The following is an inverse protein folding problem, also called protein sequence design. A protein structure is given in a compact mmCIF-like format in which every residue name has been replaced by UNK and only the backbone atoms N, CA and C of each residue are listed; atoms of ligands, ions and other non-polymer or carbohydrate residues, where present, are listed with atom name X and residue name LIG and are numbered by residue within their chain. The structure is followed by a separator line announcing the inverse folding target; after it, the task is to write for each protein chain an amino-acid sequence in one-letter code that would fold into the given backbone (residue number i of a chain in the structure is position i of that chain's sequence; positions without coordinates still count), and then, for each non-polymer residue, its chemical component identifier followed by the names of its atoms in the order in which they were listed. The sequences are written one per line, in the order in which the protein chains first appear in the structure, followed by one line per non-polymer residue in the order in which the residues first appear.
data_IF_098816773797
#
_entry.id   IF_098816773797
#
_cell.length_a   1.000
_cell.length_b   1.000
_cell.length_c   1.000
_cell.angle_alpha   90.00
_cell.angle_beta   90.00
_cell.angle_gamma   90.00
#
_symmetry.space_group_name_H-M   'P 1'
#
loop_
_entity.id
_entity.type
_entity.pdbx_description
1 polymer ?
#
# COMPACT_ATOMS: atom_id res chain seq x y z
N UNK A 1 17.31 16.24 -34.83
CA UNK A 1 18.49 16.00 -33.27
C UNK A 1 17.86 15.81 -32.38
N UNK A 2 17.98 14.34 -31.82
CA UNK A 2 17.86 13.69 -30.51
C UNK A 2 18.41 13.98 -29.56
N UNK A 3 17.91 14.89 -28.86
CA UNK A 3 18.21 15.41 -27.06
C UNK A 3 18.69 13.84 -26.78
N UNK A 4 19.86 13.90 -26.11
CA UNK A 4 20.45 12.97 -25.37
C UNK A 4 19.94 13.43 -24.34
N UNK A 5 19.23 12.63 -23.36
CA UNK A 5 18.98 13.29 -21.73
C UNK A 5 19.61 12.54 -20.92
N UNK A 6 21.14 12.69 -20.41
CA UNK A 6 22.26 12.22 -19.71
C UNK A 6 21.48 11.95 -18.46
N UNK A 7 21.01 10.86 -18.17
CA UNK A 7 20.82 10.05 -17.07
C UNK A 7 22.18 9.86 -16.02
N UNK A 8 22.48 10.62 -15.13
CA UNK A 8 24.12 10.29 -14.05
C UNK A 8 23.32 9.85 -12.97
N UNK A 9 24.16 8.07 -12.96
CA UNK A 9 23.81 7.34 -12.28
C UNK A 9 25.24 7.69 -11.01
N UNK A 10 24.64 8.07 -9.66
CA UNK A 10 26.16 8.24 -8.45
C UNK A 10 25.83 6.96 -7.54
N UNK A 11 27.12 6.21 -7.63
CA UNK A 11 26.91 5.13 -6.90
C UNK A 11 27.78 5.60 -4.90
N UNK A 12 26.95 5.49 -4.19
CA UNK A 12 27.80 5.69 -2.63
C UNK A 12 28.47 4.94 -2.32
N UNK A 13 30.33 4.74 -2.81
CA UNK A 13 30.99 3.76 -2.38
C UNK A 13 31.25 3.06 -1.15
N UNK A 14 30.76 3.53 -0.06
CA UNK A 14 30.86 3.13 1.35
C UNK A 14 29.89 1.95 1.99
N UNK A 15 29.10 1.55 1.17
CA UNK A 15 28.22 0.93 1.88
C UNK A 15 27.56 -0.87 0.54
N UNK A 16 28.26 -0.85 -0.77
CA UNK A 16 27.28 -1.75 -1.71
C UNK A 16 28.44 -2.11 -1.94
N UNK A 17 29.80 -2.42 -1.57
CA UNK A 17 30.18 -3.92 -2.42
C UNK A 17 30.49 -3.86 -3.65
N UNK A 18 29.94 -5.30 -4.05
CA UNK A 18 30.21 -5.22 -5.61
C UNK A 18 28.74 -4.87 -6.60
N UNK A 19 27.98 -4.31 -5.62
CA UNK A 19 26.58 -3.75 -6.36
C UNK A 19 26.36 -2.89 -7.40
N UNK A 20 26.19 -3.39 -8.16
CA UNK A 20 26.11 -2.52 -9.48
C UNK A 20 24.77 -1.85 -9.88
N UNK A 21 24.52 -0.79 -10.54
CA UNK A 21 23.19 -0.43 -11.10
C UNK A 21 23.63 -0.10 -12.48
N UNK A 22 22.78 -0.91 -13.59
CA UNK A 22 22.77 -0.97 -15.42
C UNK A 22 21.46 0.11 -15.18
N UNK A 23 21.03 1.02 -16.23
CA UNK A 23 20.48 1.93 -16.97
C UNK A 23 20.37 1.11 -18.41
N UNK A 24 18.86 0.39 -18.66
CA UNK A 24 18.78 0.47 -20.35
C UNK A 24 17.81 0.82 -20.35
N UNK A 25 17.61 1.20 -21.83
CA UNK A 25 16.65 2.05 -22.36
C UNK A 25 15.64 0.15 -22.42
N UNK A 26 13.93 1.34 -22.01
CA UNK A 26 13.24 0.52 -22.57
C UNK A 26 12.40 0.16 -23.89
N UNK A 27 12.10 -1.23 -24.34
CA UNK A 27 11.93 -1.18 -26.25
C UNK A 27 10.74 0.01 -26.54
N UNK A 28 9.88 0.76 -25.42
CA UNK A 28 8.39 1.63 -26.12
C UNK A 28 8.49 2.59 -25.22
N UNK A 29 8.50 3.45 -24.97
CA UNK A 29 8.15 4.62 -24.48
C UNK A 29 8.62 5.36 -23.67
N UNK A 30 10.15 6.08 -24.54
CA UNK A 30 10.96 6.86 -23.02
C UNK A 30 11.39 6.17 -21.67
N UNK A 31 10.88 4.94 -21.66
CA UNK A 31 11.26 4.85 -20.39
C UNK A 31 13.12 4.24 -20.10
N UNK A 32 13.16 3.84 -18.97
CA UNK A 32 14.78 3.17 -18.29
C UNK A 32 14.26 2.18 -17.61
N UNK A 33 14.81 0.95 -18.00
CA UNK A 33 15.51 -0.06 -16.69
C UNK A 33 16.14 -0.11 -16.06
N UNK A 34 15.69 0.10 -14.69
CA UNK A 34 16.72 -0.11 -13.26
C UNK A 34 16.88 -1.51 -13.22
N UNK A 35 18.35 -1.94 -13.25
CA UNK A 35 18.57 -3.17 -12.51
C UNK A 35 19.52 -2.95 -11.62
N UNK A 36 19.24 -3.65 -10.33
CA UNK A 36 20.40 -3.54 -9.09
C UNK A 36 20.92 -5.10 -8.91
N UNK A 37 21.72 -5.15 -8.92
CA UNK A 37 23.08 -6.97 -8.92
C UNK A 37 23.68 -6.57 -7.76
N UNK A 38 23.76 -8.02 -7.40
CA UNK A 38 24.89 -8.22 -6.38
C UNK A 38 24.53 -7.47 -4.76
N UNK A 39 23.01 -7.12 -4.47
CA UNK A 39 22.63 -6.72 -3.18
C UNK A 39 23.30 -7.61 -1.95
N UNK A 40 23.62 -6.48 -1.00
CA UNK A 40 23.88 -7.54 0.55
C UNK A 40 22.62 -8.49 0.59
N UNK A 41 22.90 -9.63 1.83
CA UNK A 41 21.91 -10.53 2.23
C UNK A 41 21.09 -10.43 3.02
N UNK A 42 21.16 -9.23 3.77
CA UNK A 42 20.29 -8.71 4.82
C UNK A 42 19.97 -6.69 3.98
N UNK A 43 18.78 -6.11 4.60
CA UNK A 43 18.85 -4.78 4.68
C UNK A 43 17.94 -4.22 3.20
N UNK A 44 18.08 -2.91 3.45
CA UNK A 44 17.02 -2.47 2.30
C UNK A 44 18.10 -1.34 1.24
N UNK A 45 18.12 -1.92 -0.13
CA UNK A 45 18.48 -0.09 -0.99
C UNK A 45 17.33 0.72 -1.58
N UNK A 46 17.97 1.70 -1.05
CA UNK A 46 17.01 2.78 -1.84
C UNK A 46 17.53 3.45 -2.69
N UNK A 47 16.40 4.16 -3.38
CA UNK A 47 16.64 4.76 -4.91
C UNK A 47 16.28 5.73 -4.59
N UNK A 48 17.01 7.17 -4.89
CA UNK A 48 16.60 8.57 -4.83
C UNK A 48 16.51 8.93 -5.89
N UNK A 49 15.49 10.00 -6.00
CA UNK A 49 15.58 10.78 -7.28
C UNK A 49 15.93 12.62 -7.08
N UNK A 50 16.34 13.20 -7.80
CA UNK A 50 16.31 14.67 -7.68
C UNK A 50 16.36 15.00 -9.06
N UNK A 51 16.35 16.20 -9.21
CA UNK A 51 16.15 16.98 -11.12
C UNK A 51 17.66 18.07 -10.63
N UNK A 52 18.47 18.24 -9.07
CA UNK A 52 19.41 18.86 -8.93
C UNK A 52 20.58 18.49 -8.34
N UNK A 53 21.67 17.37 -9.36
CA UNK A 53 22.63 16.89 -9.02
C UNK A 53 23.67 17.68 -7.74
N UNK A 54 23.55 18.63 -7.36
CA UNK A 54 24.03 19.81 -6.33
C UNK A 54 23.42 19.51 -5.04
N UNK A 55 22.18 19.01 -5.11
CA UNK A 55 20.80 18.81 -3.91
C UNK A 55 21.67 18.28 -3.02
N UNK A 56 22.04 18.88 -1.88
CA UNK A 56 22.00 18.35 -0.26
C UNK A 56 20.86 17.67 0.39
N UNK A 57 20.72 16.77 0.88
CA UNK A 57 19.43 15.50 1.72
C UNK A 57 18.23 16.14 1.07
N UNK A 58 18.13 17.60 1.42
CA UNK A 58 16.58 17.64 1.59
C UNK A 58 15.78 17.87 0.03
N UNK A 59 16.38 17.89 -1.16
CA UNK A 59 16.42 17.75 -2.23
C UNK A 59 16.06 16.27 -3.23
N UNK A 60 16.53 15.73 -2.65
CA UNK A 60 16.45 13.93 -2.70
C UNK A 60 15.57 13.28 -2.14
N UNK A 61 14.38 13.11 -3.36
CA UNK A 61 13.18 12.30 -2.90
C UNK A 61 13.48 10.21 -3.20
N UNK A 62 13.27 10.26 -1.94
CA UNK A 62 13.17 8.73 -2.12
C UNK A 62 12.05 8.03 -3.26
N UNK A 63 12.31 7.21 -3.87
CA UNK A 63 11.74 6.56 -5.11
C UNK A 63 10.92 5.82 -5.34
N UNK A 64 12.37 4.26 -4.35
CA UNK A 64 11.82 2.80 -3.82
C UNK A 64 13.25 2.36 -3.42
N UNK A 65 12.19 1.52 -3.26
CA UNK A 65 13.25 0.83 -1.63
C UNK A 65 13.11 -0.88 -2.21
N UNK A 66 14.21 -1.35 -2.19
CA UNK A 66 14.38 -2.61 -2.07
C UNK A 66 14.77 -4.14 -1.53
N UNK A 67 13.84 -5.12 -0.79
CA UNK A 67 14.18 -5.74 0.53
C UNK A 67 15.36 -6.85 -0.23
N UNK A 68 16.29 -6.89 0.70
CA UNK A 68 17.31 -7.87 0.57
C UNK A 68 16.80 -9.22 -0.32
N UNK A 69 17.86 -10.06 -0.81
CA UNK A 69 18.06 -11.16 -1.26
C UNK A 69 17.25 -11.51 -2.29
N UNK A 70 16.49 -10.21 -2.73
CA UNK A 70 15.75 -10.24 -4.51
C UNK A 70 16.73 -9.47 -5.34
N UNK A 71 17.21 -10.79 -6.32
CA UNK A 71 17.75 -10.01 -7.25
C UNK A 71 15.92 -9.04 -8.31
N UNK A 72 16.38 -7.95 -8.23
CA UNK A 72 15.04 -7.81 -8.60
C UNK A 72 15.26 -6.81 -10.11
N UNK A 73 15.31 -6.84 -11.44
CA UNK A 73 14.76 -6.60 -12.80
C UNK A 73 13.73 -5.85 -12.31
N UNK A 74 13.68 -4.51 -11.71
CA UNK A 74 12.39 -4.29 -11.82
C UNK A 74 12.75 -3.07 -12.78
N UNK A 75 11.84 -2.99 -13.48
CA UNK A 75 11.73 -1.93 -14.78
C UNK A 75 10.75 -0.64 -14.32
N UNK A 76 11.47 -0.01 -13.37
CA UNK A 76 11.00 1.33 -13.04
C UNK A 76 10.84 2.59 -14.35
N UNK A 77 9.32 2.74 -14.26
CA UNK A 77 9.68 3.71 -15.48
C UNK A 77 9.50 4.95 -14.74
N UNK A 78 10.64 4.87 -15.28
CA UNK A 78 11.82 6.77 -14.93
C UNK A 78 11.34 7.46 -16.34
N UNK A 79 9.93 8.25 -16.07
CA UNK A 79 9.23 8.89 -17.36
C UNK A 79 9.95 10.25 -17.48
N UNK A 80 10.89 10.48 -18.28
CA UNK A 80 11.85 11.47 -18.35
C UNK A 80 10.46 12.55 -18.86
N UNK A 81 10.44 13.86 -17.66
CA UNK A 81 9.53 14.75 -18.23
C UNK A 81 9.96 15.16 -19.59
N UNK A 82 10.04 15.93 -20.61
CA UNK A 82 10.32 16.59 -21.89
C UNK A 82 11.45 17.37 -21.79
N UNK A 83 11.91 18.06 -20.26
CA UNK A 83 12.42 19.20 -19.92
C UNK A 83 13.82 19.02 -18.57
N UNK A 84 13.55 17.98 -18.21
CA UNK A 84 13.81 18.26 -17.10
C UNK A 84 14.73 16.65 -16.57
N UNK A 85 16.42 17.29 -16.42
CA UNK A 85 17.17 16.26 -15.85
C UNK A 85 17.16 15.32 -14.90
N UNK A 86 16.98 14.19 -14.30
CA UNK A 86 17.01 13.33 -13.67
C UNK A 86 18.27 12.87 -13.06
N UNK A 87 18.35 13.18 -11.58
CA UNK A 87 19.12 12.12 -11.29
C UNK A 87 19.13 11.11 -10.05
N UNK A 88 19.83 10.04 -10.09
CA UNK A 88 19.74 9.39 -9.12
C UNK A 88 20.88 8.52 -8.17
N UNK A 89 20.21 8.49 -7.00
CA UNK A 89 21.26 7.77 -6.44
C UNK A 89 21.13 6.54 -5.74
N UNK A 90 22.05 5.50 -5.80
CA UNK A 90 21.56 4.32 -4.99
C UNK A 90 22.16 4.23 -3.22
N UNK A 91 21.13 4.34 -2.20
CA UNK A 91 21.98 3.84 -0.87
C UNK A 91 21.60 2.56 -0.44
N UNK A 92 22.42 1.86 0.96
CA UNK A 92 22.00 1.04 1.04
C UNK A 92 21.93 1.35 2.68
N UNK A 93 21.07 0.31 3.78
CA UNK A 93 20.26 0.56 4.71
C UNK A 93 20.29 -0.75 5.40
N UNK A 94 21.06 -1.02 6.56
CA UNK A 94 21.31 -2.07 6.92
C UNK A 94 19.96 -2.52 7.74
N UNK A 95 18.90 -2.77 7.82
CA UNK A 95 17.23 -2.59 8.30
C UNK A 95 16.80 -3.29 8.15
N UNK A 96 15.92 -3.92 8.97
CA UNK A 96 15.06 -5.22 9.11
C UNK A 96 13.39 -4.56 9.04
N UNK A 97 13.05 -5.12 8.11
CA UNK A 97 11.78 -4.58 7.90
C UNK A 97 10.90 -5.68 8.93
N UNK A 98 9.78 -5.66 9.27
CA UNK A 98 8.36 -6.88 10.47
C UNK A 98 8.65 -7.65 9.45
N UNK A 99 8.85 -9.20 9.96
CA UNK A 99 8.22 -10.02 9.15
C UNK A 99 6.89 -10.40 8.69
N UNK A 100 6.10 -9.43 9.05
CA UNK A 100 4.81 -9.69 9.22
C UNK A 100 3.98 -8.70 7.65
N UNK A 101 5.10 -7.76 7.56
CA UNK A 101 5.38 -7.00 6.44
C UNK A 101 5.59 -7.85 4.77
N UNK A 102 4.72 -7.45 3.99
CA UNK A 102 4.92 -8.05 2.11
C UNK A 102 5.26 -6.62 1.85
N UNK A 103 6.11 -7.13 0.89
CA UNK A 103 7.07 -6.05 -0.05
C UNK A 103 6.06 -5.93 -1.26
N UNK A 104 5.55 -5.16 -2.15
CA UNK A 104 4.75 -5.08 -3.21
C UNK A 104 5.78 -4.14 -4.09
N UNK A 105 5.95 -4.32 -5.25
CA UNK A 105 6.90 -3.46 -5.79
C UNK A 105 6.00 -2.41 -7.16
N UNK A 106 6.41 -1.84 -7.80
CA UNK A 106 6.04 -0.70 -7.90
C UNK A 106 5.44 -1.54 -9.21
N UNK A 107 4.13 -1.04 -9.79
CA UNK A 107 3.24 -1.74 -11.19
C UNK A 107 1.89 -1.01 -11.35
N UNK A 108 1.11 -1.63 -12.45
CA UNK A 108 -0.04 -0.88 -13.16
C UNK A 108 -1.22 -2.00 -12.95
N UNK A 109 -2.51 -1.43 -12.32
CA UNK A 109 -3.51 -2.43 -12.74
C UNK A 109 -4.79 -1.89 -12.64
N UNK A 110 -5.73 -2.29 -13.00
CA UNK A 110 -7.52 -1.90 -12.95
C UNK A 110 -7.73 -1.90 -11.95
N UNK A 111 -8.03 -0.55 -11.36
CA UNK A 111 -8.59 0.14 -10.43
C UNK A 111 -10.62 -0.14 -10.76
N UNK A 112 -11.50 -0.51 -9.56
CA UNK A 112 -12.54 -0.36 -9.83
C UNK A 112 -13.02 -1.82 -10.46
N UNK A 113 -14.39 -1.36 -10.55
CA UNK A 113 -15.39 -2.81 -11.55
C UNK A 113 -16.17 -2.45 -12.61
N UNK A 114 -15.91 -3.70 -13.61
CA UNK A 114 -16.73 -3.34 -14.67
C UNK A 114 -17.97 -3.24 -15.06
N UNK A 115 -18.93 -2.99 -15.77
CA UNK A 115 -20.11 -2.03 -15.99
C UNK A 115 -21.67 -3.47 -15.33
N UNK A 116 -20.91 -4.52 -15.60
CA UNK A 116 -21.20 -6.23 -15.97
C UNK A 116 -20.82 -6.96 -15.04
N UNK A 117 -20.37 -6.11 -13.81
CA UNK A 117 -19.84 -6.81 -12.73
C UNK A 117 -20.84 -6.81 -11.44
N UNK A 118 -21.74 -8.27 -11.52
CA UNK A 118 -22.93 -8.77 -10.13
C UNK A 118 -22.86 -7.33 -9.21
N UNK A 119 -24.27 -6.96 -8.76
CA UNK A 119 -24.11 -6.35 -7.44
C UNK A 119 -23.18 -5.25 -6.98
N UNK A 120 -22.13 -4.79 -8.04
CA UNK A 120 -21.25 -3.30 -8.10
C UNK A 120 -22.68 -1.97 -7.81
N UNK A 121 -21.24 -1.35 -6.91
CA UNK A 121 -22.10 0.46 -7.20
C UNK A 121 -21.48 1.40 -7.71
N UNK A 122 -22.44 1.81 -7.89
CA UNK A 122 -22.05 3.29 -9.08
C UNK A 122 -20.57 3.66 -9.35
N UNK A 123 -20.41 4.31 -7.56
CA UNK A 123 -18.87 4.82 -7.43
C UNK A 123 -17.89 3.67 -7.88
N UNK A 124 -17.90 2.64 -8.14
CA UNK A 124 -16.78 1.78 -8.31
C UNK A 124 -16.04 1.95 -9.69
N UNK A 125 -16.74 2.83 -10.56
CA UNK A 125 -16.69 2.54 -12.24
C UNK A 125 -16.07 4.28 -12.42
N UNK A 126 -15.98 4.60 -13.35
CA UNK A 126 -15.30 3.61 -14.65
C UNK A 126 -13.84 2.53 -14.05
N UNK A 127 -13.77 1.93 -14.46
CA UNK A 127 -12.73 0.36 -14.16
C UNK A 127 -11.57 1.88 -15.20
N UNK A 128 -10.22 1.85 -14.76
CA UNK A 128 -9.54 2.60 -14.92
C UNK A 128 -7.84 2.03 -14.78
N UNK A 129 -6.89 2.73 -15.24
CA UNK A 129 -5.68 2.38 -15.17
C UNK A 129 -4.68 3.64 -14.08
N UNK A 130 -4.30 2.43 -13.04
CA UNK A 130 -3.62 3.40 -12.00
C UNK A 130 -2.47 2.55 -12.00
N UNK A 131 -1.81 3.64 -12.22
CA UNK A 131 0.18 2.84 -11.69
C UNK A 131 0.52 3.49 -10.07
N UNK A 132 0.91 2.33 -9.88
CA UNK A 132 1.99 2.70 -8.64
C UNK A 132 3.10 2.92 -8.64
N UNK A 133 3.73 3.84 -8.52
CA UNK A 133 5.03 4.25 -8.83
C UNK A 133 6.22 4.15 -7.92
N UNK A 134 5.70 4.06 -6.90
CA UNK A 134 6.67 3.41 -5.44
C UNK A 134 6.13 1.57 -5.69
N UNK A 135 7.35 1.53 -4.79
CA UNK A 135 7.71 0.02 -3.72
C UNK A 135 6.86 0.64 -2.65
N UNK A 136 6.09 -0.48 -1.77
CA UNK A 136 6.29 -0.36 -0.16
C UNK A 136 5.96 -1.65 0.18
N UNK A 137 6.06 -1.79 1.43
CA UNK A 137 5.39 -2.80 2.63
C UNK A 137 4.00 -2.56 2.84
N UNK A 138 3.27 -3.81 3.13
CA UNK A 138 1.73 -3.42 3.74
C UNK A 138 1.69 -4.89 4.87
N UNK A 139 1.34 -4.52 5.81
CA UNK A 139 1.25 -5.70 6.79
C UNK A 139 0.41 -6.77 6.15
N UNK A 140 0.83 -7.66 6.25
CA UNK A 140 -0.44 -8.95 6.08
C UNK A 140 -1.45 -9.26 6.76
N UNK A 141 -1.38 -8.88 7.85
CA UNK A 141 -3.06 -8.90 9.00
C UNK A 141 -3.36 -7.18 8.83
N UNK A 142 -4.60 -7.24 9.65
CA UNK A 142 -5.40 -6.16 9.76
C UNK A 142 -4.18 -6.11 11.51
N UNK A 143 -4.11 -4.40 11.70
CA UNK A 143 -3.69 -4.11 13.05
C UNK A 143 -4.50 -5.34 14.10
N UNK A 144 -3.71 -5.34 15.30
CA UNK A 144 -4.46 -5.98 16.63
C UNK A 144 -4.79 -5.44 17.27
N UNK A 145 -5.85 -5.84 18.27
CA UNK A 145 -5.83 -5.11 19.76
C UNK A 145 -4.75 -5.04 20.51
N UNK A 146 -3.96 -5.92 20.33
CA UNK A 146 -2.61 -6.14 21.02
C UNK A 146 -1.48 -4.84 20.73
N UNK A 147 -1.16 -5.09 19.37
CA UNK A 147 -0.25 -4.29 18.60
C UNK A 147 -0.98 -2.61 19.01
N UNK A 148 -2.42 -1.99 18.73
CA UNK A 148 -2.68 -1.10 19.30
C UNK A 148 -2.78 -0.61 20.56
N UNK A 149 -2.95 -1.53 21.10
CA UNK A 149 -2.62 -1.14 22.71
C UNK A 149 -1.84 -1.29 23.09
N UNK A 150 -0.25 -1.83 22.73
CA UNK A 150 1.02 -1.52 23.68
C UNK A 150 1.50 -0.08 22.41
N UNK A 151 1.01 0.40 21.71
CA UNK A 151 1.17 1.57 21.46
C UNK A 151 0.84 3.29 21.39
N UNK A 152 -0.65 2.94 21.59
CA UNK A 152 -1.74 3.78 21.71
C UNK A 152 -1.80 3.78 23.26
N UNK A 153 -1.76 3.03 24.34
CA UNK A 153 -2.16 2.50 25.84
C UNK A 153 -3.24 2.59 25.60
N UNK A 154 -4.30 2.63 25.04
CA UNK A 154 -6.00 2.19 25.27
C UNK A 154 -6.35 1.24 24.30
N UNK A 155 -7.02 0.78 24.18
CA UNK A 155 -8.03 -0.28 23.37
C UNK A 155 -9.34 0.19 23.47
N UNK A 156 -10.03 0.49 21.90
CA UNK A 156 -11.13 1.40 21.52
C UNK A 156 -12.27 0.17 21.00
N UNK A 157 -11.88 -0.76 21.01
CA UNK A 157 -12.45 -2.03 20.84
C UNK A 157 -14.01 -2.16 21.67
N UNK A 158 -15.02 -2.80 20.86
CA UNK A 158 -16.26 -2.91 21.45
C UNK A 158 -16.22 -4.51 21.85
N UNK A 159 -15.11 -5.68 21.75
CA UNK A 159 -14.57 -6.86 21.94
C UNK A 159 -14.12 -6.81 23.16
N UNK A 160 -14.15 -8.13 24.08
CA UNK A 160 -13.14 -8.36 24.77
C UNK A 160 -11.86 -8.25 24.28
N UNK A 161 -10.75 -7.60 25.38
CA UNK A 161 -9.12 -7.67 24.68
C UNK A 161 -8.96 -9.38 24.31
N UNK A 162 -8.59 -9.50 23.05
CA UNK A 162 -7.45 -10.39 22.45
C UNK A 162 -6.33 -10.37 21.89
N UNK A 163 -5.31 -11.17 22.23
CA UNK A 163 -4.05 -10.48 21.38
C UNK A 163 -4.17 -10.20 20.19
N UNK A 164 -4.88 -11.57 19.24
CA UNK A 164 -5.09 -11.99 17.90
C UNK A 164 -6.52 -11.00 17.04
N UNK A 165 -7.24 -10.50 18.06
CA UNK A 165 -8.54 -9.81 17.14
C UNK A 165 -7.88 -9.06 16.74
N UNK A 166 -8.32 -7.96 15.39
CA UNK A 166 -7.98 -6.67 15.12
C UNK A 166 -8.56 -5.19 16.00
N UNK A 167 -8.20 -4.56 15.77
CA UNK A 167 -8.61 -3.41 16.58
C UNK A 167 -9.83 -2.85 16.19
N UNK A 168 -10.72 -2.74 16.35
CA UNK A 168 -11.54 -2.09 15.60
C UNK A 168 -12.49 -0.38 16.57
N UNK A 169 -13.50 0.15 15.86
CA UNK A 169 -14.07 1.12 16.64
C UNK A 169 -12.85 2.36 16.18
N UNK A 170 -11.92 2.20 15.99
CA UNK A 170 -10.97 3.14 15.62
C UNK A 170 -11.66 4.26 14.52
N UNK A 171 -11.09 5.22 14.88
CA UNK A 171 -11.25 6.87 13.70
C UNK A 171 -9.88 6.83 13.07
N UNK A 172 -10.48 7.66 11.99
CA UNK A 172 -9.24 7.73 10.86
C UNK A 172 -8.34 8.37 11.68
N UNK A 173 -8.53 9.17 12.42
CA UNK A 173 -7.16 10.34 12.95
C UNK A 173 -6.82 9.34 13.78
N UNK A 174 -7.32 8.52 15.00
CA UNK A 174 -6.58 7.47 15.57
C UNK A 174 -5.98 6.31 14.77
N UNK A 175 -5.89 5.94 13.68
CA UNK A 175 -4.93 5.34 12.81
C UNK A 175 -4.15 5.68 12.39
N UNK A 176 -4.35 6.98 11.89
CA UNK A 176 -3.33 8.14 11.80
C UNK A 176 -2.23 8.37 12.84
N UNK A 177 -2.65 8.31 13.61
CA UNK A 177 -1.61 8.72 14.72
C UNK A 177 -1.37 7.96 15.38
N UNK A 178 -1.55 6.66 15.23
CA UNK A 178 -0.73 5.30 15.27
C UNK A 178 0.43 5.06 14.19
N UNK A 179 0.21 4.96 13.00
CA UNK A 179 1.13 5.60 11.98
C UNK A 179 2.13 6.27 12.49
N UNK A 180 1.99 7.49 12.99
CA UNK A 180 2.90 8.84 13.23
C UNK A 180 3.56 8.05 14.33
N UNK A 181 3.23 6.98 15.22
CA UNK A 181 4.31 6.98 16.59
C UNK A 181 4.60 5.93 16.09
N UNK A 182 4.19 5.03 15.35
CA UNK A 182 5.13 3.83 14.40
C UNK A 182 6.63 4.43 13.86
N UNK A 183 6.44 5.25 13.28
CA UNK A 183 7.33 6.15 12.60
C UNK A 183 8.65 6.48 13.09
N UNK A 184 7.62 7.78 14.33
CA UNK A 184 8.52 7.68 15.59
C UNK A 184 9.51 7.08 16.15
N UNK A 185 9.24 6.33 16.43
CA UNK A 185 9.54 4.87 17.14
C UNK A 185 10.69 4.42 16.32
N UNK A 186 10.27 3.83 14.89
CA UNK A 186 10.83 3.03 14.35
C UNK A 186 12.32 4.16 13.23
N UNK A 187 11.70 5.37 13.55
CA UNK A 187 12.63 6.46 13.15
C UNK A 187 14.21 6.85 13.89
N UNK A 188 13.94 6.44 15.07
CA UNK A 188 14.59 6.69 16.64
C UNK A 188 15.38 5.44 16.47
N UNK A 189 14.89 4.13 16.27
CA UNK A 189 15.56 3.02 16.19
C UNK A 189 16.70 2.89 15.17
N UNK A 190 16.17 3.36 13.70
CA UNK A 190 17.04 3.48 12.40
C UNK A 190 16.65 1.92 11.98
N UNK A 191 15.42 1.61 12.20
CA UNK A 191 14.85 0.62 11.54
C UNK A 191 13.65 0.71 10.37
N UNK A 192 13.72 2.09 10.23
CA UNK A 192 12.62 2.43 8.93
C UNK A 192 13.57 3.30 7.87
N UNK A 193 13.35 2.01 6.10
CA UNK A 193 14.18 3.17 4.87
C UNK A 193 13.50 4.73 4.82
N UNK A 194 15.18 5.27 4.89
CA UNK A 194 14.96 6.46 4.27
C UNK A 194 14.14 6.59 3.39
N UNK A 195 13.29 8.34 3.69
CA UNK A 195 12.15 8.17 2.97
C UNK A 195 10.47 7.79 3.06
N UNK A 196 11.18 6.87 3.90
CA UNK A 196 9.78 5.76 4.00
C UNK A 196 8.74 6.29 5.39
N UNK A 197 8.11 6.11 5.81
CA UNK A 197 6.89 6.24 7.11
C UNK A 197 5.90 5.22 7.36
N UNK A 198 5.70 5.04 8.51
CA UNK A 198 4.15 4.19 8.34
C UNK A 198 3.51 5.08 7.94
N UNK A 199 1.59 4.47 7.54
CA UNK A 199 0.77 5.59 7.00
C UNK A 199 -0.50 4.18 6.67
N UNK A 200 -1.24 4.79 6.83
CA UNK A 200 -2.65 3.85 6.36
C UNK A 200 -2.31 3.60 4.41
N UNK A 201 -2.77 2.63 4.05
CA UNK A 201 -2.48 2.61 2.52
C UNK A 201 -3.32 3.47 1.80
N UNK A 202 -2.99 4.05 0.55
CA UNK A 202 -4.16 4.81 -0.67
C UNK A 202 -4.97 3.68 -0.78
N UNK A 203 -5.61 4.47 -1.29
CA UNK A 203 -7.36 3.76 -1.49
C UNK A 203 -6.74 2.50 -2.83
N UNK A 204 -5.90 3.17 -3.79
CA UNK A 204 -5.40 2.12 -4.83
C UNK A 204 -4.28 1.74 -4.38
N UNK A 205 -3.40 1.71 -3.40
CA UNK A 205 -2.78 0.30 -2.74
C UNK A 205 -3.13 -0.71 -1.90
N UNK A 206 -4.26 -0.29 -1.30
CA UNK A 206 -5.09 -1.35 -1.01
C UNK A 206 -5.73 -1.80 -2.14
N UNK A 207 -6.30 -1.33 -2.79
CA UNK A 207 -6.85 -2.15 -4.24
C UNK A 207 -5.98 -3.28 -4.83
N UNK A 208 -4.58 -2.72 -5.44
CA UNK A 208 -3.74 -3.25 -5.75
C UNK A 208 -3.37 -4.66 -5.29
N UNK A 209 -2.99 -4.25 -3.31
CA UNK A 209 -2.84 -5.49 -2.51
C UNK A 209 -3.40 -6.57 -2.56
N UNK A 210 -5.20 -6.28 -2.62
CA UNK A 210 -6.48 -6.90 -2.59
C UNK A 210 -6.37 -7.90 -3.59
N UNK A 211 -6.56 -7.56 -5.35
CA UNK A 211 -6.61 -7.75 -6.31
C UNK A 211 -5.18 -8.83 -6.19
N UNK A 212 -4.10 -8.71 -5.70
CA UNK A 212 -3.05 -9.56 -6.04
C UNK A 212 -3.02 -9.93 -7.10
N UNK A 213 -2.93 -9.36 -8.30
CA UNK A 213 -2.91 -9.10 -9.99
C UNK A 213 -4.29 -9.90 -10.97
N UNK A 214 -4.89 -9.92 -10.02
CA UNK A 214 -6.42 -10.54 -10.76
C UNK A 214 -7.22 -9.03 -10.85
N UNK A 215 -7.90 -9.32 -12.01
CA UNK A 215 -9.39 -8.34 -12.41
C UNK A 215 -10.29 -8.84 -11.73
N UNK A 216 -11.02 -9.92 -11.12
CA UNK A 216 -11.50 -10.52 -10.75
C UNK A 216 -12.92 -9.44 -9.37
N UNK A 217 -13.92 -10.13 -9.70
CA UNK A 217 -14.69 -9.34 -8.68
C UNK A 217 -14.06 -9.50 -6.63
N UNK A 218 -12.98 -11.06 -6.65
CA UNK A 218 -12.16 -10.95 -5.48
C UNK A 218 -10.76 -11.77 -5.96
N UNK A 219 -9.87 -11.91 -4.77
CA UNK A 219 -8.79 -12.13 -5.39
C UNK A 219 -8.49 -13.60 -6.01
N UNK A 220 -9.57 -14.24 -5.50
CA UNK A 220 -9.43 -16.26 -6.09
C UNK A 220 -10.22 -16.11 -7.18
N UNK A 221 -10.88 -15.28 -7.83
CA UNK A 221 -12.05 -15.15 -9.08
C UNK A 221 -13.41 -14.61 -8.64
N UNK A 222 -14.59 -14.96 -9.63
CA UNK A 222 -15.87 -14.12 -9.15
C UNK A 222 -16.88 -14.59 -8.59
N UNK A 223 -16.63 -16.37 -8.07
CA UNK A 223 -17.41 -17.44 -7.51
C UNK A 223 -17.42 -17.02 -6.06
N UNK A 224 -18.45 -16.13 -5.54
CA UNK A 224 -19.37 -16.58 -3.76
C UNK A 224 -18.97 -17.83 -2.78
N UNK A 225 -19.16 -18.90 -3.57
CA UNK A 225 -19.29 -20.27 -3.20
C UNK A 225 -17.59 -20.50 -3.01
N UNK A 226 -16.61 -19.60 -2.89
CA UNK A 226 -15.33 -19.83 -2.09
C UNK A 226 -14.71 -18.71 -1.24
N UNK A 227 -15.97 -17.51 -1.00
CA UNK A 227 -15.70 -16.39 0.05
C UNK A 227 -15.22 -16.85 1.20
N UNK A 228 -15.79 -18.09 1.71
CA UNK A 228 -15.50 -18.55 3.15
C UNK A 228 -14.45 -19.23 3.27
N UNK A 229 -13.43 -19.43 2.35
CA UNK A 229 -12.06 -19.96 2.77
C UNK A 229 -10.98 -18.63 2.45
N UNK A 230 -11.34 -17.01 2.19
CA UNK A 230 -10.62 -16.73 2.31
C UNK A 230 -10.77 -15.14 2.69
N UNK A 231 -11.97 -15.19 3.29
CA UNK A 231 -12.65 -13.92 4.11
C UNK A 231 -13.82 -14.41 4.77
N UNK A 232 -13.84 -13.65 6.21
CA UNK A 232 -14.79 -13.44 7.47
C UNK A 232 -15.84 -12.57 6.59
N UNK A 233 -17.06 -13.24 6.70
CA UNK A 233 -18.40 -12.21 6.28
C UNK A 233 -19.48 -12.96 6.91
N UNK A 234 -20.74 -12.48 6.75
CA UNK A 234 -22.36 -12.72 7.71
C UNK A 234 -22.38 -14.14 7.34
N UNK A 235 -22.07 -15.45 6.58
CA UNK A 235 -22.42 -16.52 6.68
C UNK A 235 -21.52 -17.19 7.56
N UNK A 236 -20.30 -17.02 7.40
CA UNK A 236 -19.52 -18.14 8.42
C UNK A 236 -18.46 -17.18 10.21
N UNK A 237 -18.65 -15.83 9.80
CA UNK A 237 -18.52 -15.63 11.12
C UNK A 237 -19.20 -15.71 12.23
N UNK A 238 -20.74 -16.20 12.30
CA UNK A 238 -21.42 -16.02 13.22
C UNK A 238 -21.70 -14.80 14.00
N UNK A 239 -21.76 -13.73 13.17
CA UNK A 239 -21.77 -12.31 13.94
C UNK A 239 -20.65 -11.72 14.12
N UNK A 240 -19.37 -12.12 14.58
CA UNK A 240 -18.69 -11.77 15.56
C UNK A 240 -17.13 -12.05 14.58
N UNK A 241 -16.55 -11.00 15.56
CA UNK A 241 -15.09 -10.38 14.53
C UNK A 241 -14.19 -11.85 14.78
N UNK A 242 -13.12 -12.00 13.89
CA UNK A 242 -12.59 -13.50 14.09
C UNK A 242 -10.97 -13.03 14.09
N UNK A 243 -10.30 -14.08 14.53
CA UNK A 243 -8.59 -13.74 14.64
C UNK A 243 -8.24 -13.25 13.36
N UNK A 244 -7.00 -12.84 13.37
CA UNK A 244 -6.45 -12.59 12.09
C UNK A 244 -5.98 -13.88 11.54
N UNK A 245 -5.55 -13.77 10.25
CA UNK A 245 -4.81 -14.79 9.46
C UNK A 245 -5.72 -16.25 9.33
N UNK A 246 -6.86 -16.71 9.99
CA UNK A 246 -7.47 -17.26 10.20
C UNK A 246 -8.23 -18.16 8.72
N UNK A 247 -8.16 -18.02 8.01
CA UNK A 247 -8.35 -18.26 6.89
C UNK A 247 -7.02 -18.42 5.90
N UNK A 248 -7.77 -18.43 4.01
CA UNK A 248 -6.49 -19.02 3.09
C UNK A 248 -6.40 -17.30 2.65
N UNK A 249 -5.04 -16.86 2.60
CA UNK A 249 -4.95 -15.39 1.69
C UNK A 249 -5.24 -15.39 0.32
N UNK A 250 -4.39 -14.34 0.01
CA UNK A 250 -4.84 -13.75 -1.29
C UNK A 250 -3.13 -14.35 -1.76
N UNK A 251 -3.59 -14.27 -3.18
CA UNK A 251 -1.82 -14.86 -4.02
C UNK A 251 -0.51 -14.46 -3.55
N UNK A 252 -0.45 -13.08 -2.92
CA UNK A 252 0.08 -12.16 -2.40
C UNK A 252 0.66 -12.48 -0.80
N UNK A 253 -0.07 -13.01 -0.14
CA UNK A 253 -0.03 -13.48 0.79
C UNK A 253 -0.48 -12.87 2.18
N UNK A 254 -1.68 -11.92 1.66
CA UNK A 254 -2.79 -10.97 2.47
C UNK A 254 -3.64 -11.59 2.92
N UNK A 255 -4.26 -11.58 4.32
CA UNK A 255 -5.37 -12.26 4.44
C UNK A 255 -6.30 -11.53 5.15
N UNK A 256 -7.52 -11.37 5.29
CA UNK A 256 -8.83 -11.12 5.64
C UNK A 256 -8.62 -10.03 4.69
N UNK A 257 -8.09 -9.83 3.63
CA UNK A 257 -8.85 -8.61 2.60
C UNK A 257 -9.89 -8.68 2.27
N UNK A 258 -11.00 -9.44 2.34
CA UNK A 258 -12.06 -9.92 2.17
C UNK A 258 -13.24 -10.12 3.03
N UNK A 259 -12.75 -9.02 4.09
CA UNK A 259 -14.13 -9.39 5.41
C UNK A 259 -12.98 -8.75 6.92
N UNK A 260 -13.69 -9.51 7.53
CA UNK A 260 -13.34 -9.24 9.34
C UNK A 260 -13.40 -8.03 9.56
N UNK A 261 -12.63 -6.92 9.35
CA UNK A 261 -12.88 -5.71 9.45
C UNK A 261 -12.70 -5.07 8.21
N UNK A 262 -13.36 -3.42 7.95
CA UNK A 262 -13.85 -2.49 7.39
C UNK A 262 -11.72 -2.18 7.23
N UNK A 263 -11.08 -1.50 6.38
CA UNK A 263 -10.27 -1.03 6.68
C UNK A 263 -9.96 0.80 5.92
N UNK A 264 -9.45 1.08 7.14
CA UNK A 264 -9.24 2.80 6.76
C UNK A 264 -8.48 2.77 5.65
N UNK A 265 -8.47 3.72 4.61
CA UNK A 265 -7.76 4.39 3.52
C UNK A 265 -7.51 6.04 3.94
N UNK A 266 -6.51 5.93 3.37
CA UNK A 266 -5.68 7.60 3.45
C UNK A 266 -6.43 8.32 2.65
N UNK A 267 -6.80 8.16 1.66
CA UNK A 267 -7.92 9.02 0.74
C UNK A 267 -9.00 9.69 1.24
N UNK A 268 -9.05 11.14 0.79
CA UNK A 268 -10.68 11.55 1.01
C UNK A 268 -11.00 10.99 -0.01
N UNK A 269 -13.10 10.36 0.20
CA UNK A 269 -13.45 9.65 -0.30
C UNK A 269 -14.12 11.07 -1.89
N UNK A 270 -13.53 10.86 -3.59
CA UNK A 270 -14.05 11.20 -4.32
C UNK A 270 -14.05 10.13 -5.56
N UNK A 271 -15.05 10.56 -6.53
CA UNK A 271 -15.46 9.88 -7.71
C UNK A 271 -14.30 9.65 -8.16
N UNK A 272 -14.41 8.71 -9.10
CA UNK A 272 -12.80 8.14 -9.99
C UNK A 272 -12.99 9.18 -11.43
N UNK A 273 -11.76 9.30 -12.01
CA UNK A 273 -11.89 9.93 -13.02
C UNK A 273 -12.95 9.69 -14.04
N UNK A 274 -13.88 10.28 -14.59
CA UNK A 274 -15.29 10.18 -15.45
C UNK A 274 -16.12 9.66 -14.82
N UNK A 275 -16.65 9.20 -13.38
CA UNK A 275 -16.97 8.43 -12.75
C UNK A 275 -18.09 9.30 -11.86
N UNK A 276 -18.81 8.95 -10.81
CA UNK A 276 -19.50 9.15 -9.97
C UNK A 276 -19.39 9.18 -8.36
N UNK A 277 -19.87 9.92 -7.68
CA UNK A 277 -19.58 9.71 -5.79
C UNK A 277 -20.78 9.67 -5.09
N UNK A 278 -21.04 9.33 -3.99
CA UNK A 278 -22.16 9.23 -3.91
C UNK A 278 -22.45 10.54 -2.84
N UNK A 279 -21.41 11.33 -2.54
CA UNK A 279 -21.49 12.54 -1.47
C UNK A 279 -19.98 13.34 -2.24
N UNK A 280 -20.57 14.99 -2.14
CA UNK A 280 -19.08 15.15 -2.69
C UNK A 280 -19.00 16.61 -1.64
N UNK A 281 -19.27 16.41 0.19
CA UNK A 281 -18.18 16.36 1.15
C UNK A 281 -16.78 16.85 1.38
N UNK A 282 -16.09 16.77 0.19
CA UNK A 282 -14.51 16.60 0.24
C UNK A 282 -13.91 16.31 1.81
N UNK A 283 -14.73 15.92 2.84
CA UNK A 283 -14.02 15.40 4.04
C UNK A 283 -13.96 14.07 4.39
N UNK A 284 -14.92 13.16 3.80
CA UNK A 284 -15.51 12.07 3.98
C UNK A 284 -14.11 10.69 3.71
N UNK A 285 -13.99 10.37 4.43
CA UNK A 285 -12.90 8.82 4.24
C UNK A 285 -13.22 7.53 3.71
N UNK A 286 -12.51 6.48 3.18
CA UNK A 286 -12.92 5.32 2.37
C UNK A 286 -12.57 4.67 3.30
N UNK A 287 -13.45 3.48 3.79
CA UNK A 287 -13.08 2.07 4.24
C UNK A 287 -13.42 1.06 2.62
N UNK A 288 -12.24 -0.09 3.06
CA UNK A 288 -12.30 -1.00 1.62
C UNK A 288 -12.60 -2.66 2.67
N UNK A 289 -12.93 -3.39 1.89
CA UNK A 289 -12.54 -5.00 2.67
C UNK A 289 -13.72 -5.44 2.56
N UNK A 290 -14.97 -4.73 3.48
CA UNK A 290 -15.78 -5.04 3.74
C UNK A 290 -15.74 -5.42 5.23
N UNK A 291 -16.63 -6.34 6.04
CA UNK A 291 -16.34 -6.63 7.47
C UNK A 291 -17.32 -8.27 7.55
N UNK A 292 -17.00 -9.12 8.67
CA UNK A 292 -17.73 -9.78 9.18
C UNK A 292 -19.43 -10.08 9.37
N UNK A 293 -20.05 -8.82 9.40
CA UNK A 293 -21.43 -8.60 9.39
C UNK A 293 -22.20 -8.54 8.25
N UNK A 294 -21.34 -8.37 7.18
CA UNK A 294 -21.50 -7.93 5.07
C UNK A 294 -21.96 -8.93 4.68
N UNK A 295 -22.81 -8.86 3.93
CA UNK A 295 -22.79 -9.74 2.75
C UNK A 295 -22.08 -9.84 1.60
N UNK A 296 -21.25 -10.57 1.02
CA UNK A 296 -20.33 -10.92 -0.36
C UNK A 296 -20.42 -9.65 -1.08
N UNK A 297 -21.27 -8.87 -1.32
CA UNK A 297 -21.36 -7.88 -2.68
C UNK A 297 -20.15 -7.08 -1.95
N UNK A 298 -19.96 -6.95 -0.80
CA UNK A 298 -19.56 -5.33 0.25
C UNK A 298 -18.25 -5.90 0.52
N UNK A 299 -17.49 -7.52 0.21
CA UNK A 299 -16.29 -7.98 0.47
C UNK A 299 -15.27 -7.47 -0.84
N UNK A 300 -15.80 -7.53 -1.78
CA UNK A 300 -15.40 -7.48 -3.60
C UNK A 300 -14.15 -6.39 -3.90
N UNK A 301 -13.41 -6.76 -4.35
CA UNK A 301 -11.75 -6.09 -4.49
C UNK A 301 -12.14 -4.38 -4.54
N UNK A 302 -13.36 -4.24 -5.62
CA UNK A 302 -13.81 -3.00 -6.34
C UNK A 302 -14.85 -1.95 -5.00
N UNK A 303 -15.07 -2.78 -4.56
CA UNK A 303 -16.19 -2.00 -3.47
C UNK A 303 -15.94 -0.96 -2.55
N UNK A 304 -16.35 0.16 -2.81
CA UNK A 304 -16.01 1.34 -1.77
C UNK A 304 -17.25 1.17 -0.62
N UNK A 305 -16.50 1.18 0.20
CA UNK A 305 -17.50 0.97 1.43
C UNK A 305 -18.71 2.26 1.71
N UNK A 306 -19.42 3.07 2.22
CA UNK A 306 -19.75 4.11 2.41
C UNK A 306 -19.17 4.76 3.42
N UNK A 307 -18.75 6.04 2.43
CA UNK A 307 -17.59 6.77 2.85
C UNK A 307 -17.86 7.16 4.44
N UNK A 308 -17.26 7.68 5.26
CA UNK A 308 -17.31 7.91 6.62
C UNK A 308 -16.41 9.22 7.00
N UNK A 309 -17.27 9.97 7.81
CA UNK A 309 -15.99 11.29 8.72
C UNK A 309 -15.09 10.83 9.26
N UNK A 310 -13.81 11.64 9.70
CA UNK A 310 -12.70 11.02 10.12
C UNK A 310 -12.73 10.34 11.28
N UNK A 311 -13.63 11.41 12.07
CA UNK A 311 -13.89 10.99 13.45
C UNK A 311 -15.27 10.11 13.92
N UNK A 312 -15.45 9.26 13.36
CA UNK A 312 -16.65 8.28 13.12
C UNK A 312 -15.82 7.07 13.65
N UNK A 313 -16.71 6.25 14.65
CA UNK A 313 -16.44 5.15 14.95
C UNK A 313 -17.30 3.62 15.06
N UNK A 314 -16.57 3.14 13.91
CA UNK A 314 -17.74 2.04 13.72
C UNK A 314 -16.85 0.58 14.11
N UNK A 315 -18.24 -0.01 14.48
CA UNK A 315 -17.60 -1.48 15.24
C UNK A 315 -17.28 -2.52 14.20
N UNK A 316 -17.59 -1.77 13.04
CA UNK A 316 -16.79 -2.96 11.49
C UNK A 316 -15.60 -2.37 11.30
N UNK A 317 -15.27 -1.35 11.81
CA UNK A 317 -13.95 -0.53 11.21
C UNK A 317 -12.67 -0.65 12.49
N UNK A 318 -12.13 -0.88 11.36
CA UNK A 318 -10.38 -0.90 11.61
C UNK A 318 -9.05 -0.65 11.00
N UNK A 319 -8.28 -0.83 10.54
CA UNK A 319 -7.41 -0.64 9.52
C UNK A 319 -5.84 -1.66 9.67
N UNK A 320 -4.98 -1.82 8.40
CA UNK A 320 -3.55 -1.96 8.14
C UNK A 320 -2.74 -0.82 8.14
N UNK A 321 -1.51 -1.48 8.36
CA UNK A 321 -0.73 0.00 7.50
C UNK A 321 0.64 -0.70 6.67
N UNK A 322 0.96 0.79 6.07
CA UNK A 322 2.09 0.38 5.02
C UNK A 322 3.20 1.12 5.51
N UNK A 323 4.30 0.65 4.81
CA UNK A 323 5.29 1.53 4.89
C UNK A 323 5.93 1.79 3.46
N UNK A 324 5.78 3.39 3.70
CA UNK A 324 5.65 3.72 1.99
C UNK A 324 6.06 5.45 1.94
N UNK A 325 6.74 5.90 0.82
CA UNK A 325 7.25 7.22 0.74
C UNK A 325 5.67 8.28 1.17
N UNK A 326 5.76 9.10 1.76
CA UNK A 326 5.06 10.02 1.99
C UNK A 326 4.25 10.06 1.34
N UNK A 327 2.72 10.51 1.52
CA UNK A 327 1.72 10.42 0.39
C UNK A 327 1.68 12.51 -0.22
N UNK A 328 1.50 12.58 -1.46
CA UNK A 328 0.82 14.16 -1.32
C UNK A 328 2.47 14.89 -1.11
N UNK A 329 3.79 14.79 -1.24
CA UNK A 329 4.68 15.03 -1.94
C UNK A 329 4.39 15.12 -3.19
N UNK A 330 3.78 16.53 -3.89
CA UNK A 330 3.79 16.18 -4.93
C UNK A 330 5.28 16.60 -5.54
N UNK A 331 5.71 15.36 -6.32
CA UNK A 331 6.74 15.89 -7.01
C UNK A 331 6.56 17.16 -8.32
N UNK A 332 7.14 18.45 -7.05
CA UNK A 332 7.53 19.69 -7.97
C UNK A 332 8.40 19.72 -8.41
#
# INVERSE_FOLDING_TARGET
MIGLCTTLVWLCPEALGQASIQLSPSDSNNTFSLSVTELPATGVAVIWRSTNLLAKGEHWSAVHAFPSGKQTKSDLPVRPSKTDSAFFKLSWQNIIVPENMIWLPPGDFKMGSPDGEPKRYKDEGPVHSVTIDHGFWMDRYEVTQERFTALMGNNPSSTEYTTDLPVNRVTWDEAREFCKRLTELDSARNTLPLGYQYRLPTEAEWEYACRAGTNSAYSYGDKTSQLSQHGWWAENSRGQIEQVGGLTPNPWGFYDIHGNVFEWCLDTYRAYPGGTAYSDSGTMKIFRGGAYYCPSSILRSACRAEPQKPDYRWVLGGFRVVIAPPHGQAQN
#
